data_IF_803952193192
#
_entry.id   IF_803952193192
#
_cell.length_a   1.000
_cell.length_b   1.000
_cell.length_c   1.000
_cell.angle_alpha   90.00
_cell.angle_beta   90.00
_cell.angle_gamma   90.00
#
_symmetry.space_group_name_H-M   'P 1'
#
loop_
_entity.id
_entity.type
_entity.pdbx_description
1 polymer ?
#
# COMPACT_ATOMS: atom_id res chain seq x y z
N UNK A 1 -6.61 -21.49 -20.72
CA UNK A 1 -5.99 -22.30 -19.54
C UNK A 1 -4.57 -22.13 -19.05
N UNK A 2 -4.45 -20.53 -18.81
CA UNK A 2 -2.93 -19.95 -18.57
C UNK A 2 -2.49 -20.11 -17.52
N UNK A 3 -1.21 -20.75 -17.89
CA UNK A 3 -0.69 -21.54 -16.21
C UNK A 3 -0.19 -20.15 -15.90
N UNK A 4 -0.07 -19.96 -14.73
CA UNK A 4 0.54 -19.50 -13.31
C UNK A 4 2.10 -18.78 -13.95
N UNK A 5 2.60 -17.95 -14.18
CA UNK A 5 4.42 -17.91 -14.12
C UNK A 5 4.53 -17.68 -12.77
N UNK A 6 4.39 -18.21 -11.98
CA UNK A 6 4.75 -17.98 -10.50
C UNK A 6 5.99 -18.18 -10.81
N UNK A 7 7.31 -17.76 -11.05
CA UNK A 7 8.35 -18.08 -10.60
C UNK A 7 8.89 -18.22 -9.44
N UNK A 8 9.22 -19.31 -9.45
CA UNK A 8 9.83 -19.75 -7.61
C UNK A 8 10.56 -19.04 -7.57
N UNK A 9 11.11 -17.90 -7.11
CA UNK A 9 12.35 -17.69 -6.64
C UNK A 9 13.03 -18.48 -5.33
N UNK A 10 13.84 -19.47 -5.47
CA UNK A 10 14.43 -19.88 -4.86
C UNK A 10 15.82 -19.05 -4.70
N UNK A 11 15.63 -18.38 -3.20
CA UNK A 11 16.63 -17.42 -2.36
C UNK A 11 17.00 -18.50 -2.05
N UNK A 12 19.00 -18.37 -1.63
CA UNK A 12 19.47 -19.56 -0.54
C UNK A 12 18.95 -19.21 0.99
N UNK A 13 19.01 -20.17 1.49
CA UNK A 13 18.77 -20.42 2.77
C UNK A 13 19.35 -19.01 3.87
N UNK A 14 18.42 -18.55 4.61
CA UNK A 14 18.73 -16.98 5.36
C UNK A 14 18.13 -15.76 4.76
N UNK A 15 18.13 -16.12 3.41
CA UNK A 15 17.57 -14.65 3.02
C UNK A 15 16.07 -14.50 3.05
N UNK A 16 15.58 -13.02 3.32
CA UNK A 16 14.38 -13.06 3.60
C UNK A 16 14.08 -11.49 3.47
N UNK A 17 12.18 -11.27 3.06
CA UNK A 17 11.57 -10.29 2.74
C UNK A 17 12.07 -8.97 3.75
N UNK A 18 12.99 -8.28 3.41
CA UNK A 18 13.25 -7.11 4.50
C UNK A 18 13.66 -5.54 3.69
N UNK A 19 12.34 -5.06 2.85
CA UNK A 19 12.97 -4.33 2.19
C UNK A 19 12.47 -2.68 2.96
N UNK A 20 13.13 -1.94 2.54
CA UNK A 20 12.90 -0.07 3.37
C UNK A 20 12.08 0.37 2.79
N UNK A 21 11.25 1.66 3.60
CA UNK A 21 10.44 2.02 2.95
C UNK A 21 10.27 2.95 1.43
N UNK A 22 12.03 3.33 1.54
CA UNK A 22 11.94 3.40 -0.23
C UNK A 22 11.81 2.64 -1.41
N UNK A 23 12.76 1.63 -0.42
CA UNK A 23 12.06 0.54 -1.81
C UNK A 23 10.86 0.02 -2.11
N UNK A 24 9.72 -0.70 -0.59
CA UNK A 24 8.64 -0.28 -1.30
C UNK A 24 7.99 0.25 -1.97
N UNK A 25 8.29 1.49 -1.84
CA UNK A 25 7.78 2.62 -2.85
C UNK A 25 8.66 2.83 -4.44
N UNK A 26 9.43 3.17 -4.45
CA UNK A 26 10.51 2.80 -5.68
C UNK A 26 10.72 1.58 -6.56
N UNK A 27 10.85 0.39 -5.48
CA UNK A 27 11.20 -0.56 -6.40
C UNK A 27 9.89 -1.67 -6.87
N UNK A 28 9.19 -1.22 -6.18
CA UNK A 28 7.68 -2.38 -5.41
C UNK A 28 6.35 -1.40 -6.30
N UNK A 29 5.78 -0.73 -5.17
CA UNK A 29 4.61 0.11 -6.06
C UNK A 29 4.67 1.13 -7.00
N UNK A 30 6.10 1.83 -7.10
CA UNK A 30 5.97 2.69 -8.23
C UNK A 30 5.76 2.00 -9.56
N UNK A 31 6.67 0.56 -9.93
CA UNK A 31 6.81 -0.38 -10.54
C UNK A 31 4.97 -0.88 -11.09
N UNK A 32 4.76 -1.49 -10.00
CA UNK A 32 3.33 -2.18 -10.09
C UNK A 32 2.32 -0.96 -10.59
N UNK A 33 2.47 0.19 -10.80
CA UNK A 33 1.52 1.25 -10.61
C UNK A 33 1.78 1.89 -11.94
N UNK A 34 3.26 1.69 -12.79
CA UNK A 34 3.65 1.54 -13.96
C UNK A 34 3.41 0.70 -14.98
N UNK A 35 3.07 -0.72 -14.67
CA UNK A 35 2.67 -1.59 -15.25
C UNK A 35 4.44 -2.00 -15.83
N UNK A 36 5.57 -1.86 -14.98
CA UNK A 36 6.69 -2.20 -15.15
C UNK A 36 7.25 -3.60 -14.72
N UNK A 37 7.63 -4.29 -15.09
CA UNK A 37 8.22 -5.68 -14.39
C UNK A 37 8.49 -5.21 -12.98
N UNK A 38 8.41 -6.12 -12.08
CA UNK A 38 9.08 -5.73 -11.14
C UNK A 38 9.80 -7.29 -10.97
N UNK A 39 10.85 -7.47 -10.51
CA UNK A 39 11.61 -8.88 -10.23
C UNK A 39 12.47 -9.04 -8.62
N UNK A 40 11.82 -9.51 -8.12
CA UNK A 40 11.22 -10.85 -8.12
C UNK A 40 9.63 -10.12 -7.64
N UNK A 41 8.45 -10.56 -8.26
CA UNK A 41 7.17 -10.01 -8.20
C UNK A 41 6.49 -10.62 -6.91
N UNK A 42 6.91 -10.47 -5.98
CA UNK A 42 6.54 -11.55 -5.04
C UNK A 42 5.49 -11.06 -4.06
N UNK A 43 4.50 -9.63 -4.15
CA UNK A 43 4.09 -9.08 -3.49
C UNK A 43 2.61 -9.30 -4.25
N UNK A 44 1.32 -9.99 -3.90
CA UNK A 44 0.74 -10.32 -4.00
C UNK A 44 -0.99 -9.00 -3.89
N UNK A 45 -1.76 -9.34 -5.02
CA UNK A 45 -2.78 -8.30 -5.43
C UNK A 45 -3.81 -8.53 -4.46
N UNK A 46 -4.55 -8.44 -3.41
CA UNK A 46 -5.26 -8.41 -2.86
C UNK A 46 -6.57 -7.08 -2.91
N UNK A 47 -7.44 -7.86 -3.32
CA UNK A 47 -8.69 -7.28 -3.91
C UNK A 47 -10.25 -7.56 -3.66
N UNK A 48 -11.13 -7.56 -3.42
CA UNK A 48 -12.90 -7.23 -3.18
C UNK A 48 -13.30 -7.03 -1.77
N UNK A 49 -12.20 -7.06 -0.96
CA UNK A 49 -13.20 -7.18 0.53
C UNK A 49 -12.21 -6.57 2.09
N UNK A 50 -12.42 -6.00 2.91
CA UNK A 50 -11.47 -5.53 3.66
C UNK A 50 -11.26 -6.64 4.78
N UNK A 51 -10.09 -7.56 4.68
CA UNK A 51 -10.10 -8.43 5.67
C UNK A 51 -9.61 -8.14 7.09
N UNK A 52 -9.71 -8.56 8.06
CA UNK A 52 -9.09 -8.63 9.31
C UNK A 52 -7.75 -9.29 9.11
N UNK A 53 -7.12 -7.89 10.39
CA UNK A 53 -5.59 -8.55 10.24
C UNK A 53 -5.00 -10.04 10.30
N UNK A 54 -6.13 -10.74 10.83
CA UNK A 54 -5.38 -12.66 11.21
C UNK A 54 -5.84 -13.70 9.65
N UNK A 55 -6.67 -13.02 9.33
CA UNK A 55 -6.67 -13.54 7.79
C UNK A 55 -5.62 -13.42 6.44
N UNK A 56 -5.18 -12.24 7.15
CA UNK A 56 -3.45 -11.87 5.83
C UNK A 56 -2.77 -13.27 5.74
N UNK A 57 -2.55 -14.17 6.52
CA UNK A 57 -1.89 -15.87 6.79
C UNK A 57 -2.21 -16.21 5.53
N UNK A 58 -1.48 -17.12 4.69
CA UNK A 58 -1.60 -17.38 3.60
C UNK A 58 -2.70 -16.78 2.20
N UNK A 59 -2.58 -15.94 2.38
CA UNK A 59 -2.84 -14.41 1.25
C UNK A 59 -2.06 -13.68 1.11
N UNK A 60 -1.13 -12.97 1.93
CA UNK A 60 -0.67 -11.90 2.01
C UNK A 60 1.18 -12.61 1.67
N UNK A 61 1.92 -11.96 1.10
CA UNK A 61 3.19 -12.52 1.53
C UNK A 61 3.74 -12.47 2.88
N UNK A 62 3.65 -13.18 3.71
CA UNK A 62 4.54 -13.10 4.86
C UNK A 62 6.23 -13.38 5.22
N UNK A 63 6.51 -12.49 5.91
CA UNK A 63 8.07 -12.72 6.45
C UNK A 63 8.18 -12.46 8.11
N UNK A 64 8.18 -13.08 8.50
CA UNK A 64 8.25 -12.90 10.33
C UNK A 64 6.50 -12.62 10.90
N UNK A 65 6.34 -11.57 11.53
CA UNK A 65 5.42 -10.92 11.74
C UNK A 65 4.79 -9.83 11.00
N UNK A 66 5.39 -9.92 9.72
CA UNK A 66 4.40 -8.69 8.61
C UNK A 66 4.38 -9.33 7.53
N UNK A 67 3.02 -8.61 7.04
CA UNK A 67 2.08 -9.04 5.81
C UNK A 67 1.99 -7.95 4.90
N UNK A 68 2.80 -8.55 3.30
CA UNK A 68 3.20 -7.56 2.31
C UNK A 68 1.93 -8.00 1.22
N UNK A 69 1.04 -6.49 0.78
CA UNK A 69 -0.18 -6.94 -0.42
C UNK A 69 0.26 -5.62 -1.04
N UNK A 70 -0.39 -6.06 -2.33
CA UNK A 70 -0.92 -4.66 -2.68
C UNK A 70 -2.49 -4.71 -2.71
N UNK A 71 -3.34 -3.21 -2.58
CA UNK A 71 -4.42 -2.65 -2.48
C UNK A 71 -5.03 -2.37 -3.33
N UNK A 72 -5.95 -2.31 -4.46
CA UNK A 72 -6.79 -1.34 -4.97
C UNK A 72 -7.45 -0.22 -3.73
N UNK A 73 -7.25 1.23 -3.70
CA UNK A 73 -8.05 2.17 -2.69
C UNK A 73 -8.83 1.48 -2.29
N UNK A 74 -9.37 0.95 -1.38
CA UNK A 74 -10.74 0.56 -1.05
C UNK A 74 -10.68 1.91 0.52
N UNK A 75 -11.83 2.93 -0.04
CA UNK A 75 -12.53 3.66 1.42
C UNK A 75 -12.50 2.91 2.19
N UNK A 76 -13.07 1.56 2.30
CA UNK A 76 -13.63 0.85 2.85
C UNK A 76 -12.67 0.57 4.39
N UNK A 77 -12.70 1.01 5.55
CA UNK A 77 -11.95 0.52 6.97
C UNK A 77 -12.43 0.03 7.93
N UNK A 78 -13.37 -0.87 7.94
CA UNK A 78 -14.20 -1.54 8.25
C UNK A 78 -13.95 -2.95 7.79
N UNK A 79 -13.50 -4.15 8.76
CA UNK A 79 -13.96 -5.38 7.74
C UNK A 79 -14.78 -5.91 8.93
N UNK A 80 -15.15 -7.32 8.92
CA UNK A 80 -16.42 -8.41 9.44
C UNK A 80 -16.27 -8.05 10.86
N UNK A 81 -14.85 -8.04 11.69
CA UNK A 81 -14.30 -7.95 13.11
C UNK A 81 -14.23 -7.05 13.47
N UNK A 82 -13.93 -5.69 12.91
CA UNK A 82 -13.35 -4.78 13.99
C UNK A 82 -13.14 -3.52 12.58
N UNK A 83 -12.36 -2.52 12.48
CA UNK A 83 -11.86 -1.55 11.89
C UNK A 83 -10.82 -0.51 12.09
N UNK A 84 -9.92 -0.51 11.14
CA UNK A 84 -8.29 0.86 10.98
C UNK A 84 -8.70 1.92 11.44
N UNK A 85 -8.11 1.96 12.07
CA UNK A 85 -8.15 3.29 12.82
C UNK A 85 -6.90 4.31 12.28
N UNK A 86 -7.25 5.52 11.51
CA UNK A 86 -5.92 6.43 11.62
C UNK A 86 -5.20 7.16 12.62
N UNK A 87 -4.01 6.84 12.68
CA UNK A 87 -2.71 7.33 13.86
C UNK A 87 -2.66 9.09 13.61
N UNK A 88 -3.24 9.06 12.60
CA UNK A 88 -2.65 10.96 12.35
C UNK A 88 -1.26 11.59 11.92
N UNK A 89 -0.65 10.22 12.46
CA UNK A 89 0.95 10.34 11.57
C UNK A 89 1.27 9.66 9.71
N UNK A 90 1.69 10.57 9.36
CA UNK A 90 1.58 10.40 7.96
C UNK A 90 3.18 11.05 7.65
N UNK A 91 3.75 9.89 7.24
CA UNK A 91 5.71 10.67 7.12
C UNK A 91 6.05 10.29 5.65
N UNK A 92 6.45 11.18 5.32
CA UNK A 92 7.14 10.87 3.74
C UNK A 92 8.42 10.45 3.46
N UNK A 93 8.27 9.22 2.38
CA UNK A 93 8.95 8.50 2.24
C UNK A 93 10.01 9.70 1.00
N UNK A 94 11.14 9.68 1.28
CA UNK A 94 12.24 10.42 0.99
C UNK A 94 13.35 9.39 0.41
N UNK A 95 13.59 9.58 -1.14
CA UNK A 95 14.60 8.79 -2.09
C UNK A 95 15.99 9.29 -1.30
N UNK A 96 16.64 8.64 -0.92
CA UNK A 96 18.03 8.46 -0.66
C UNK A 96 19.12 9.37 -1.52
N UNK A 97 18.72 8.69 -2.87
CA UNK A 97 19.87 9.22 -3.90
C UNK A 97 19.74 10.90 -4.42
N UNK A 98 18.02 11.72 -4.19
CA UNK A 98 17.61 13.00 -4.57
C UNK A 98 17.13 13.64 -3.89
N UNK A 99 16.66 12.84 -2.71
CA UNK A 99 16.51 13.70 -1.43
C UNK A 99 14.74 13.97 -1.65
N UNK A 100 14.21 14.07 -2.57
CA UNK A 100 12.98 14.06 -3.57
C UNK A 100 11.78 13.09 -2.70
N UNK A 101 10.90 13.62 -2.48
CA UNK A 101 9.54 13.07 -1.63
C UNK A 101 8.86 11.57 -2.98
N UNK A 102 9.35 10.42 -2.67
CA UNK A 102 8.78 9.47 -3.53
C UNK A 102 7.71 9.03 -2.91
N UNK A 103 7.22 9.07 -1.91
CA UNK A 103 5.82 8.53 -1.54
C UNK A 103 5.28 9.04 0.37
N UNK A 104 4.45 8.22 0.59
CA UNK A 104 3.83 8.94 2.01
C UNK A 104 3.54 7.38 2.50
N UNK A 105 4.11 7.36 3.67
CA UNK A 105 3.32 6.28 4.81
C UNK A 105 1.77 6.48 5.61
N UNK A 106 1.40 6.12 5.74
CA UNK A 106 0.57 6.72 6.71
C UNK A 106 -0.11 5.14 8.13
N UNK A 107 0.11 5.35 8.87
CA UNK A 107 -0.23 4.41 10.28
C UNK A 107 -1.64 4.11 10.17
N UNK A 108 -2.18 3.18 10.57
CA UNK A 108 -3.36 2.69 10.91
C UNK A 108 -3.04 1.49 12.37
N UNK A 109 -4.12 1.64 13.31
CA UNK A 109 -4.27 0.94 14.43
C UNK A 109 -5.62 0.07 14.02
N UNK A 110 -6.07 -1.35 14.20
CA UNK A 110 -6.78 -2.25 14.06
C UNK A 110 -7.55 -2.52 15.74
N UNK A 111 -9.17 -2.29 15.87
CA UNK A 111 -9.45 -2.38 16.29
C UNK A 111 -10.74 -3.46 16.33
N UNK A 112 -11.43 -3.61 17.43
CA UNK A 112 -12.30 -5.21 17.65
C UNK A 112 -13.02 -4.13 18.88
N UNK A 113 -14.41 -4.10 17.88
CA UNK A 113 -15.59 -2.89 18.87
C UNK A 113 -14.30 -1.62 19.47
N UNK A 114 -14.79 -1.52 21.11
CA UNK A 114 -13.89 -0.52 21.57
C UNK A 114 -12.25 -0.63 21.74
N UNK A 115 -11.92 -2.03 21.75
CA UNK A 115 -10.51 -2.49 22.11
C UNK A 115 -9.74 -2.54 21.11
N UNK A 116 -8.53 -1.31 21.44
CA UNK A 116 -7.75 -1.59 20.49
C UNK A 116 -6.76 -3.25 20.38
N UNK A 117 -6.28 -3.39 18.82
CA UNK A 117 -5.16 -4.74 19.26
C UNK A 117 -3.83 -4.32 19.40
N UNK A 118 -3.36 -5.50 18.71
CA UNK A 118 -2.05 -5.35 18.85
C UNK A 118 -1.56 -5.05 16.93
N UNK A 119 -2.60 -4.63 15.97
CA UNK A 119 -2.22 -5.00 14.43
C UNK A 119 -1.97 -3.52 13.86
N UNK A 120 -0.73 -3.49 13.26
CA UNK A 120 -1.01 -2.18 13.10
C UNK A 120 -0.22 -1.66 11.25
N UNK A 121 -1.47 -1.47 10.46
CA UNK A 121 -1.17 -1.00 8.98
C UNK A 121 -0.38 0.01 8.62
N UNK A 122 0.88 -0.07 8.24
CA UNK A 122 1.56 0.99 7.61
C UNK A 122 1.33 1.10 5.81
N UNK A 123 0.53 2.11 5.49
CA UNK A 123 -0.37 2.21 4.00
C UNK A 123 0.60 2.91 3.22
N UNK A 124 1.14 2.92 2.23
CA UNK A 124 2.27 3.55 1.50
C UNK A 124 1.52 3.66 0.26
N UNK A 125 2.10 4.82 -0.16
CA UNK A 125 0.92 6.05 -1.56
C UNK A 125 2.48 6.70 -2.23
N UNK A 126 1.99 5.96 -3.28
CA UNK A 126 3.04 7.24 -4.44
C UNK A 126 2.48 8.49 -4.50
N UNK A 127 3.78 9.85 -4.36
CA UNK A 127 3.40 11.03 -3.70
C UNK A 127 3.06 11.44 -5.34
N UNK A 128 2.40 11.90 -5.51
CA UNK A 128 1.88 12.89 -6.93
C UNK A 128 2.06 15.07 -6.81
N UNK A 129 2.85 15.14 -7.17
CA UNK A 129 3.26 16.50 -6.48
C UNK A 129 1.82 17.42 -6.89
N UNK A 130 1.04 17.15 -8.30
CA UNK A 130 0.29 17.69 -8.51
C UNK A 130 -1.63 17.47 -8.02
N UNK A 131 -1.51 16.32 -7.11
CA UNK A 131 -1.97 16.32 -6.47
C UNK A 131 -2.14 17.08 -4.68
N UNK A 132 -0.91 17.03 -4.47
CA UNK A 132 -0.15 18.00 -3.23
C UNK A 132 -0.69 19.34 -3.27
N UNK A 133 -0.49 19.96 -4.85
CA UNK A 133 -0.55 21.48 -5.30
C UNK A 133 -2.42 22.10 -4.94
N UNK A 134 -2.62 20.82 -5.31
CA UNK A 134 -4.67 21.00 -4.86
C UNK A 134 -4.86 21.63 -3.35
N UNK A 135 -4.18 20.95 -2.48
CA UNK A 135 -4.73 21.20 -0.83
C UNK A 135 -4.55 22.31 -0.89
N UNK A 136 -3.62 23.57 -1.46
CA UNK A 136 -3.00 25.21 -0.84
C UNK A 136 -4.42 25.61 -1.78
N UNK A 137 -5.36 25.45 -2.22
CA UNK A 137 -6.17 26.46 -2.76
C UNK A 137 -7.40 26.24 -3.00
N UNK A 138 -8.74 25.84 -1.93
CA UNK A 138 -10.02 26.06 -2.01
C UNK A 138 -10.42 26.82 -0.54
N UNK A 139 -10.42 28.07 -0.65
CA UNK A 139 -11.44 29.02 -0.66
C UNK A 139 -12.38 29.53 -1.77
N UNK A 140 -12.72 29.42 -2.79
CA UNK A 140 -13.28 30.07 -3.76
C UNK A 140 -13.60 29.03 -5.12
N UNK A 141 -15.20 28.47 -5.56
CA UNK A 141 -15.57 28.65 -6.95
C UNK A 141 -15.33 27.25 -7.44
N UNK A 142 -16.66 26.62 -7.83
CA UNK A 142 -16.54 25.50 -8.64
C UNK A 142 -16.67 25.69 -10.15
N UNK A 143 -16.52 25.55 -11.24
CA UNK A 143 -16.93 25.08 -12.53
C UNK A 143 -17.06 23.76 -12.89
N UNK A 144 -18.17 23.14 -12.94
CA UNK A 144 -18.36 21.62 -13.44
C UNK A 144 -17.34 21.39 -14.96
N UNK A 145 -16.20 20.44 -15.31
CA UNK A 145 -16.06 19.76 -16.74
C UNK A 145 -15.63 18.70 -16.71
N UNK A 146 -16.24 17.50 -17.21
CA UNK A 146 -16.07 16.35 -17.16
C UNK A 146 -14.42 16.34 -18.32
N UNK A 147 -13.83 15.19 -18.18
CA UNK A 147 -13.35 14.05 -19.22
C UNK A 147 -12.57 12.70 -18.44
N UNK A 148 -12.49 11.99 -19.14
CA UNK A 148 -12.15 10.55 -19.21
C UNK A 148 -11.01 10.43 -18.78
N UNK A 149 -9.78 9.51 -18.15
CA UNK A 149 -8.71 9.50 -17.77
C UNK A 149 -9.12 9.06 -16.47
N UNK A 150 -9.81 7.36 -16.25
CA UNK A 150 -9.33 6.41 -15.35
C UNK A 150 -8.20 6.27 -14.59
N UNK A 151 -6.89 7.10 -14.42
CA UNK A 151 -5.66 6.71 -14.25
C UNK A 151 -6.13 5.61 -13.08
N UNK A 152 -5.51 4.48 -13.03
CA UNK A 152 -5.94 3.15 -11.62
C UNK A 152 -4.82 3.74 -10.84
N UNK A 153 -5.43 3.64 -9.55
CA UNK A 153 -4.67 4.03 -8.29
C UNK A 153 -4.04 2.93 -7.75
N UNK A 154 -3.10 2.25 -7.91
CA UNK A 154 -2.32 1.39 -7.00
C UNK A 154 -1.93 1.80 -5.69
N UNK A 155 -1.96 1.51 -4.54
CA UNK A 155 -1.99 0.26 -4.21
C UNK A 155 -1.27 0.33 -2.60
N UNK A 156 -2.28 0.03 -1.87
CA UNK A 156 -1.95 0.06 -0.49
C UNK A 156 -0.99 -1.25 -0.29
N UNK A 157 0.33 -1.00 0.15
CA UNK A 157 1.28 -2.16 1.31
C UNK A 157 1.15 -1.89 2.73
N UNK A 158 0.73 -3.13 2.98
CA UNK A 158 0.31 -3.24 4.67
C UNK A 158 1.28 -3.86 5.47
N UNK A 159 1.47 -3.39 7.35
CA UNK A 159 2.01 -5.01 7.46
C UNK A 159 1.12 -5.07 9.07
N UNK A 160 1.74 -6.32 9.87
CA UNK A 160 0.80 -6.61 10.64
C UNK A 160 1.72 -6.55 12.05
#
# INVERSE_FOLDING_TARGET
MDAAHTHNFTLPPGFRFYPTDEELVVHFLHRKAALLPCHPDVIPDLALFPYDPWELDGKALGEGNQWYFYSRKTDARVTANGYWNPLGRDEPVVASATAEVVGMKKYFLFHVGDAKTNWVMHEYRLYNAAAAAGRSSRRRGRPKRSLRGRRRRGGAVVFG
#
